data_IF_499701705678
#
_entry.id   IF_499701705678
#
_cell.length_a   1.000
_cell.length_b   1.000
_cell.length_c   1.000
_cell.angle_alpha   90.00
_cell.angle_beta   90.00
_cell.angle_gamma   90.00
#
_symmetry.space_group_name_H-M   'P 1'
#
loop_
_entity.id
_entity.type
_entity.pdbx_description
1 polymer ?
#
# COMPACT_ATOMS: atom_id res chain seq x y z
N UNK A 1 11.29 11.69 0.01
CA UNK A 1 11.34 10.41 -0.54
C UNK A 1 11.63 9.74 0.68
N UNK A 2 11.67 9.71 1.97
CA UNK A 2 11.47 8.89 3.54
C UNK A 2 10.51 8.31 3.16
N UNK A 3 9.32 8.34 3.09
CA UNK A 3 8.07 7.63 2.80
C UNK A 3 8.01 6.67 2.09
N UNK A 4 8.39 6.68 0.78
CA UNK A 4 9.19 5.65 -0.48
C UNK A 4 9.65 4.79 0.13
N UNK A 5 11.01 5.19 0.81
CA UNK A 5 12.04 4.09 0.95
C UNK A 5 11.36 2.87 2.62
N UNK A 6 10.92 3.69 3.73
CA UNK A 6 9.64 2.96 4.30
C UNK A 6 8.88 1.92 4.08
N UNK A 7 8.04 2.37 2.83
CA UNK A 7 7.41 1.41 2.46
C UNK A 7 7.65 0.41 1.95
N UNK A 8 8.82 0.50 1.12
CA UNK A 8 9.48 -0.34 0.17
C UNK A 8 10.17 -1.56 1.13
N UNK A 9 10.73 -0.85 2.27
CA UNK A 9 11.37 -2.19 3.42
C UNK A 9 10.11 -2.49 4.06
N UNK A 10 9.21 -2.33 4.16
CA UNK A 10 7.59 -3.14 4.78
C UNK A 10 7.42 -4.09 3.84
N UNK A 11 7.64 -3.77 2.39
CA UNK A 11 6.85 -4.33 1.83
C UNK A 11 7.75 -5.74 1.20
N UNK A 12 8.68 -5.31 1.19
CA UNK A 12 10.06 -6.07 1.24
C UNK A 12 10.48 -7.02 2.04
N UNK A 13 10.81 -6.71 3.13
CA UNK A 13 11.11 -7.43 4.38
C UNK A 13 10.21 -7.45 5.30
N UNK A 14 9.65 -6.84 5.89
CA UNK A 14 8.96 -7.48 6.97
C UNK A 14 7.77 -8.41 6.52
N UNK A 15 6.34 -7.41 5.32
CA UNK A 15 5.42 -9.03 4.55
C UNK A 15 6.35 -10.61 4.78
N UNK A 16 7.32 -10.73 4.04
CA UNK A 16 8.24 -12.12 3.81
C UNK A 16 8.25 -12.96 5.04
N UNK A 17 9.34 -12.07 5.99
CA UNK A 17 9.61 -12.49 7.38
C UNK A 17 7.82 -12.78 8.18
N UNK A 18 7.03 -11.91 7.87
CA UNK A 18 5.80 -12.46 8.74
C UNK A 18 5.18 -13.36 8.46
N UNK A 19 4.84 -13.77 7.28
CA UNK A 19 4.65 -15.20 6.05
C UNK A 19 5.58 -16.10 6.52
N UNK A 20 7.29 -16.27 6.95
CA UNK A 20 8.02 -17.01 6.80
C UNK A 20 7.70 -17.33 8.64
N UNK A 21 7.23 -16.36 9.81
CA UNK A 21 7.13 -16.73 11.20
C UNK A 21 5.76 -17.58 11.04
N UNK A 22 4.71 -16.89 10.37
CA UNK A 22 3.61 -17.55 10.49
C UNK A 22 3.47 -19.16 9.88
N UNK A 23 4.04 -19.36 8.94
CA UNK A 23 4.49 -20.78 8.83
C UNK A 23 5.02 -21.38 9.65
N UNK A 24 6.19 -21.36 10.16
CA UNK A 24 7.14 -21.58 11.43
C UNK A 24 6.25 -22.18 12.73
N UNK A 25 5.10 -21.30 12.75
CA UNK A 25 4.25 -21.36 13.83
C UNK A 25 2.95 -22.14 13.90
N UNK A 26 2.62 -22.55 12.69
CA UNK A 26 1.42 -22.72 11.71
C UNK A 26 0.11 -21.92 12.22
N UNK A 27 0.42 -21.14 12.02
CA UNK A 27 -0.56 -19.80 11.65
C UNK A 27 -0.95 -19.96 10.46
N UNK A 28 -1.81 -19.47 9.88
CA UNK A 28 -2.53 -19.50 8.40
C UNK A 28 -2.52 -17.61 7.67
N UNK A 29 -1.55 -17.34 7.96
CA UNK A 29 -1.43 -16.00 7.37
C UNK A 29 -1.31 -16.20 6.01
N UNK A 30 -2.00 -15.70 5.32
CA UNK A 30 -2.13 -15.43 3.68
C UNK A 30 -2.66 -14.27 3.06
N UNK A 31 -1.59 -13.85 2.20
CA UNK A 31 -1.85 -12.71 1.37
C UNK A 31 -3.38 -12.85 0.65
N UNK A 32 -4.50 -12.62 1.29
CA UNK A 32 -5.64 -13.05 0.79
C UNK A 32 -6.31 -11.42 0.29
N UNK A 33 -5.91 -10.84 -0.67
CA UNK A 33 -6.43 -9.77 -1.15
C UNK A 33 -7.51 -9.84 -2.16
N UNK A 34 -8.42 -8.76 -1.81
CA UNK A 34 -9.63 -8.98 -2.76
C UNK A 34 -9.35 -8.19 -3.73
N UNK A 35 -9.55 -8.57 -5.15
CA UNK A 35 -9.27 -7.73 -6.55
C UNK A 35 -9.52 -5.97 -6.66
N UNK A 36 -10.54 -6.13 -5.68
CA UNK A 36 -10.66 -4.79 -5.56
C UNK A 36 -9.70 -3.47 -4.78
N UNK A 37 -9.00 -4.47 -3.46
CA UNK A 37 -8.36 -3.65 -2.62
C UNK A 37 -6.60 -4.11 -3.62
N UNK A 38 -6.63 -4.65 -4.67
CA UNK A 38 -5.08 -4.84 -5.75
C UNK A 38 -5.39 -4.08 -6.48
N UNK A 39 -6.55 -3.41 -7.03
CA UNK A 39 -6.88 -2.49 -7.99
C UNK A 39 -6.46 -0.97 -7.06
N UNK A 40 -6.79 -1.24 -5.91
CA UNK A 40 -6.86 0.41 -4.94
C UNK A 40 -4.99 0.77 -4.99
N UNK A 41 -4.44 -0.58 -4.34
CA UNK A 41 -3.26 -0.61 -4.44
C UNK A 41 -2.18 -0.14 -5.85
N UNK A 42 -2.51 -0.48 -6.55
CA UNK A 42 -1.71 -0.29 -7.81
C UNK A 42 -1.90 1.03 -8.27
N UNK A 43 -3.57 1.65 -7.92
CA UNK A 43 -3.45 2.81 -8.73
C UNK A 43 -2.87 3.85 -7.63
N UNK A 44 -2.68 3.52 -6.26
CA UNK A 44 -2.15 4.08 -5.04
C UNK A 44 -0.65 4.77 -5.20
N UNK A 45 0.18 3.14 -6.14
CA UNK A 45 1.48 3.13 -6.27
C UNK A 45 1.97 3.79 -7.64
N UNK A 46 1.08 4.19 -8.94
CA UNK A 46 1.32 4.38 -9.93
C UNK A 46 1.17 6.22 -9.76
N UNK A 47 0.33 6.47 -8.99
CA UNK A 47 -0.18 8.33 -8.32
C UNK A 47 1.11 8.49 -7.41
N UNK A 48 1.89 7.67 -6.80
CA UNK A 48 3.41 8.10 -5.97
C UNK A 48 4.75 7.87 -6.56
N UNK A 49 4.54 7.31 -7.59
CA UNK A 49 5.19 7.63 -8.63
C UNK A 49 5.38 8.97 -9.21
N UNK A 50 4.12 9.10 -9.95
CA UNK A 50 4.13 10.28 -10.45
C UNK A 50 4.49 10.89 -9.62
N UNK A 51 3.53 11.67 -8.73
CA UNK A 51 4.00 13.00 -8.06
C UNK A 51 5.60 12.92 -7.20
N UNK A 52 6.35 11.72 -7.46
CA UNK A 52 7.69 11.91 -7.02
C UNK A 52 8.13 12.23 -8.12
N UNK A 53 7.81 11.85 -9.75
CA UNK A 53 8.77 12.20 -10.98
C UNK A 53 8.29 14.20 -10.98
N UNK A 54 7.65 14.50 -10.65
CA UNK A 54 7.45 15.91 -11.23
C UNK A 54 7.82 16.82 -10.25
N UNK A 55 8.60 16.62 -9.36
CA UNK A 55 9.46 17.24 -8.57
C UNK A 55 8.75 18.72 -7.53
N UNK A 56 7.61 19.25 -8.11
CA UNK A 56 6.39 20.02 -7.26
C UNK A 56 5.18 19.05 -6.62
N UNK A 57 5.23 19.78 -5.57
CA UNK A 57 3.84 18.96 -4.91
C UNK A 57 2.65 19.73 -5.10
N UNK A 58 2.04 19.93 -5.63
CA UNK A 58 0.62 20.62 -5.43
C UNK A 58 -0.42 19.98 -4.50
N UNK A 59 -1.47 21.06 -4.10
CA UNK A 59 -2.59 20.56 -3.24
C UNK A 59 -3.34 19.71 -3.63
N UNK A 60 -3.20 20.05 -4.45
CA UNK A 60 -4.55 18.99 -5.70
C UNK A 60 -4.12 17.67 -5.41
N UNK A 61 -2.86 16.96 -5.94
CA UNK A 61 -2.06 15.97 -6.24
C UNK A 61 -2.33 15.46 -4.28
N UNK A 62 -1.87 16.05 -3.40
CA UNK A 62 -2.06 15.80 -1.97
C UNK A 62 -3.31 15.21 -1.26
N UNK A 63 -4.82 15.98 -2.07
CA UNK A 63 -5.59 15.78 -1.99
C UNK A 63 -6.03 14.36 -2.41
N UNK A 64 -5.77 14.48 -3.54
CA UNK A 64 -6.13 12.65 -4.59
C UNK A 64 -5.74 11.89 -3.73
N UNK A 65 -3.98 11.79 -3.25
CA UNK A 65 -3.86 10.69 -2.40
C UNK A 65 -4.36 10.42 -1.34
N UNK A 66 -5.04 11.55 -0.39
CA UNK A 66 -5.94 11.36 0.54
C UNK A 66 -7.33 10.55 0.31
N UNK A 67 -7.81 11.10 -0.79
CA UNK A 67 -9.17 10.71 -1.46
C UNK A 67 -9.11 9.10 -1.45
N UNK A 68 -8.13 8.79 -2.13
CA UNK A 68 -7.90 7.06 -2.60
C UNK A 68 -7.19 6.02 -1.45
N UNK A 69 -6.92 6.92 -0.06
CA UNK A 69 -6.59 6.22 0.89
C UNK A 69 -7.88 6.18 1.94
N UNK A 70 -8.34 7.20 1.71
CA UNK A 70 -10.41 6.84 2.39
C UNK A 70 -10.41 5.89 1.55
N UNK A 71 -11.18 5.92 0.18
CA UNK A 71 -11.54 4.71 -0.62
C UNK A 71 -11.16 3.31 -0.37
N UNK A 72 -9.72 3.44 -0.33
CA UNK A 72 -9.14 1.94 0.42
C UNK A 72 -9.12 1.61 1.63
N UNK A 73 -9.62 2.43 2.78
CA UNK A 73 -9.84 2.28 3.84
C UNK A 73 -11.12 1.71 4.37
N UNK A 74 -12.11 2.32 2.97
CA UNK A 74 -13.35 2.37 3.19
C UNK A 74 -13.60 0.52 2.90
N UNK A 75 -12.69 0.06 1.36
CA UNK A 75 -13.28 -1.06 0.93
C UNK A 75 -12.58 -1.95 2.07
N UNK A 76 -10.76 -1.93 2.73
CA UNK A 76 -11.09 -2.71 3.78
C UNK A 76 -11.59 -2.88 4.88
N UNK A 77 -12.47 -1.78 5.27
CA UNK A 77 -13.59 -1.83 6.49
C UNK A 77 -14.89 -3.11 5.93
N UNK A 78 -15.10 -2.98 4.86
CA UNK A 78 -16.42 -3.42 4.13
C UNK A 78 -16.26 -4.97 3.69
N UNK A 79 -14.63 -5.05 3.17
CA UNK A 79 -14.50 -5.98 2.25
C UNK A 79 -13.50 -7.02 3.26
#
# INVERSE_FOLDING_TARGET
NIAMGASVVSILITVPVLLILAYAKGIHLMLDFNPLQIGALIITVILAWKSTEEGHTNYFEGLSHLMFFVCYAIIAAYY
#
